data_IF_502656840716
#
_entry.id   IF_502656840716
#
_cell.length_a   1.000
_cell.length_b   1.000
_cell.length_c   1.000
_cell.angle_alpha   90.00
_cell.angle_beta   90.00
_cell.angle_gamma   90.00
#
_symmetry.space_group_name_H-M   'P 1'
#
loop_
_entity.id
_entity.type
_entity.pdbx_description
1 polymer ?
#
# COMPACT_ATOMS: atom_id res chain seq x y z
N UNK A 1 -23.69 -17.61 12.71
CA UNK A 1 -22.76 -16.79 11.37
C UNK A 1 -21.58 -17.80 10.91
N UNK A 2 -21.62 -18.37 9.63
CA UNK A 2 -20.28 -18.59 9.79
C UNK A 2 -19.38 -17.97 8.58
N UNK A 3 -17.91 -17.71 8.75
CA UNK A 3 -16.95 -17.09 7.84
C UNK A 3 -16.39 -18.18 7.26
N UNK A 4 -15.65 -17.95 6.02
CA UNK A 4 -14.97 -18.66 5.23
C UNK A 4 -13.63 -19.13 6.03
N UNK A 5 -13.42 -20.41 5.49
CA UNK A 5 -12.10 -20.98 5.86
C UNK A 5 -11.05 -19.88 5.85
N UNK A 6 -10.43 -19.21 4.84
CA UNK A 6 -9.67 -18.45 4.50
C UNK A 6 -9.55 -17.34 5.51
N UNK A 7 -10.62 -16.54 5.79
CA UNK A 7 -10.65 -15.70 6.61
C UNK A 7 -10.14 -16.28 8.33
N UNK A 8 -10.56 -17.48 8.74
CA UNK A 8 -10.35 -17.70 10.00
C UNK A 8 -8.55 -18.26 10.11
N UNK A 9 -8.20 -18.05 9.08
CA UNK A 9 -6.69 -18.80 9.70
C UNK A 9 -5.61 -16.87 9.41
N UNK A 10 -6.19 -16.60 9.73
CA UNK A 10 -6.00 -14.73 9.52
C UNK A 10 -5.32 -14.41 10.98
N UNK A 11 -4.40 -14.05 11.39
CA UNK A 11 -4.13 -14.09 12.90
C UNK A 11 -4.36 -12.57 13.05
N UNK A 12 -4.79 -11.78 13.95
CA UNK A 12 -4.73 -10.28 14.81
C UNK A 12 -3.10 -10.09 14.69
N UNK A 13 -2.86 -8.49 14.14
CA UNK A 13 -1.43 -8.29 13.87
C UNK A 13 -1.23 -7.84 15.50
N UNK A 14 -0.01 -8.22 15.23
CA UNK A 14 1.03 -8.06 16.43
C UNK A 14 0.92 -6.62 16.55
N UNK A 15 1.45 -5.59 15.25
CA UNK A 15 1.90 -4.49 15.09
C UNK A 15 1.15 -3.52 16.02
N UNK A 16 0.17 -3.95 15.11
CA UNK A 16 -1.23 -3.01 15.49
C UNK A 16 -1.90 -3.21 17.17
N UNK A 17 -1.78 -4.06 17.65
CA UNK A 17 -1.80 -3.99 18.99
C UNK A 17 -0.90 -3.68 20.29
N UNK A 18 0.71 -3.39 19.43
CA UNK A 18 1.42 -3.23 19.75
C UNK A 18 0.73 -1.23 20.23
N UNK A 19 0.40 -1.03 18.93
CA UNK A 19 0.63 1.04 18.49
C UNK A 19 -0.96 1.34 19.22
N UNK A 20 -1.79 0.59 19.38
CA UNK A 20 -2.66 0.36 20.19
C UNK A 20 -2.92 0.89 21.67
N UNK A 21 -1.81 -0.24 22.23
CA UNK A 21 -1.40 0.04 23.63
C UNK A 21 -0.74 1.19 23.94
N UNK A 22 0.30 1.31 22.97
CA UNK A 22 0.56 2.78 23.24
C UNK A 22 0.13 4.06 22.91
N UNK A 23 -1.19 3.98 21.86
CA UNK A 23 -2.34 5.16 22.43
C UNK A 23 -2.85 4.78 23.20
N UNK A 24 -3.00 3.89 24.28
CA UNK A 24 -3.41 3.92 25.30
C UNK A 24 -2.97 4.66 26.26
N UNK A 25 -1.66 4.02 26.72
CA UNK A 25 -0.94 4.87 28.00
C UNK A 25 -0.32 6.25 27.41
N UNK A 26 -0.78 6.48 26.30
CA UNK A 26 -0.16 8.11 26.07
C UNK A 26 -1.40 8.95 26.56
N UNK A 27 -3.03 8.32 26.26
CA UNK A 27 -4.32 8.71 26.79
C UNK A 27 -4.20 8.80 28.50
N UNK A 28 -3.67 7.70 29.16
CA UNK A 28 -3.82 7.54 30.55
C UNK A 28 -2.32 8.47 30.96
N UNK A 29 -1.97 9.84 30.13
CA UNK A 29 -0.66 10.23 30.51
C UNK A 29 0.52 10.15 30.80
N UNK A 30 0.61 8.71 30.30
CA UNK A 30 2.16 8.24 30.53
C UNK A 30 2.93 8.83 29.47
N UNK A 31 4.28 9.39 29.69
CA UNK A 31 5.34 9.73 28.33
C UNK A 31 5.50 8.10 27.85
N UNK A 32 5.28 8.16 26.82
CA UNK A 32 5.97 6.72 25.79
C UNK A 32 6.18 7.36 24.65
N UNK A 33 7.52 6.87 24.65
CA UNK A 33 8.33 7.11 23.38
C UNK A 33 7.89 5.84 22.11
N UNK A 34 7.21 5.47 21.28
CA UNK A 34 6.85 4.81 20.33
C UNK A 34 7.29 4.60 19.05
N UNK A 35 8.21 3.03 19.38
CA UNK A 35 9.16 3.20 17.69
C UNK A 35 8.09 2.05 17.18
N UNK A 36 6.89 1.74 17.14
CA UNK A 36 6.53 0.87 16.29
C UNK A 36 5.69 0.94 15.07
N UNK A 37 5.47 2.55 14.78
CA UNK A 37 4.91 2.59 13.57
C UNK A 37 5.84 2.54 12.45
N UNK A 38 5.68 2.09 11.31
CA UNK A 38 6.25 2.00 10.26
C UNK A 38 5.87 3.03 9.17
N UNK A 39 5.32 4.01 9.14
CA UNK A 39 4.67 4.94 8.59
C UNK A 39 5.90 6.42 9.19
N UNK A 40 6.37 7.24 8.17
CA UNK A 40 7.19 8.26 8.42
C UNK A 40 6.22 9.01 9.56
N UNK A 41 7.53 10.21 9.73
CA UNK A 41 7.11 11.38 10.83
C UNK A 41 6.61 12.34 9.76
N UNK A 42 7.21 12.79 8.36
CA UNK A 42 7.28 13.87 7.97
C UNK A 42 5.96 13.88 7.18
N UNK A 43 5.27 14.95 6.94
CA UNK A 43 4.39 15.25 6.03
C UNK A 43 4.29 15.39 4.12
N UNK A 44 3.29 14.73 3.59
CA UNK A 44 3.27 14.15 2.28
C UNK A 44 3.45 15.27 1.52
N UNK A 45 5.15 15.58 0.85
CA UNK A 45 5.41 17.34 0.66
C UNK A 45 4.28 18.06 -0.46
N UNK A 46 4.60 19.01 -0.08
CA UNK A 46 3.57 19.99 -0.72
C UNK A 46 2.81 20.21 -2.16
N UNK A 47 4.25 19.84 -3.22
CA UNK A 47 4.34 20.10 -4.33
C UNK A 47 2.60 18.75 -4.92
N UNK A 48 2.93 17.34 -4.08
CA UNK A 48 2.19 16.39 -4.37
C UNK A 48 0.74 16.54 -3.80
N UNK A 49 0.74 17.35 -2.32
CA UNK A 49 -0.61 17.40 -2.07
C UNK A 49 -1.23 18.53 -2.94
N UNK A 50 -0.89 19.75 -3.22
CA UNK A 50 -1.56 20.26 -4.64
C UNK A 50 -1.84 20.12 -5.45
N UNK A 51 -1.00 18.84 -6.32
CA UNK A 51 -1.02 18.12 -7.57
C UNK A 51 -2.83 17.40 -7.23
N UNK A 52 -2.68 16.42 -6.03
CA UNK A 52 -4.05 16.01 -5.27
C UNK A 52 -5.12 17.06 -5.26
N UNK A 53 -5.04 17.97 -4.71
CA UNK A 53 -6.47 18.94 -4.36
C UNK A 53 -6.37 19.62 -5.90
N UNK A 54 -5.63 19.95 -6.97
CA UNK A 54 -5.41 20.22 -8.27
C UNK A 54 -6.35 19.16 -9.20
N UNK A 55 -6.29 17.79 -9.25
CA UNK A 55 -6.65 16.44 -9.68
C UNK A 55 -8.47 16.91 -9.02
N UNK A 56 -8.45 17.55 -7.56
CA UNK A 56 -10.12 16.94 -7.14
C UNK A 56 -10.83 18.47 -7.86
N UNK A 57 -10.23 19.99 -8.29
CA UNK A 57 -10.68 20.69 -8.59
C UNK A 57 -11.02 20.71 -9.95
N UNK A 58 -10.51 20.17 -10.56
CA UNK A 58 -10.67 19.81 -12.30
C UNK A 58 -11.41 18.47 -12.23
N UNK A 59 -12.43 17.72 -11.26
CA UNK A 59 -13.19 17.10 -11.57
C UNK A 59 -12.63 15.42 -11.97
N UNK A 60 -11.41 15.46 -11.52
CA UNK A 60 -10.92 13.84 -11.71
C UNK A 60 -11.04 13.11 -10.88
N UNK A 61 -12.55 12.58 -10.88
CA UNK A 61 -13.29 11.75 -9.87
C UNK A 61 -13.78 11.00 -10.19
N UNK A 62 -13.60 10.21 -11.54
CA UNK A 62 -14.27 9.07 -12.67
C UNK A 62 -13.36 8.67 -12.53
N UNK A 63 -13.93 7.36 -13.05
CA UNK A 63 -13.23 5.75 -13.23
C UNK A 63 -12.37 5.86 -14.13
N UNK A 64 -10.87 5.12 -13.77
CA UNK A 64 -9.77 5.13 -14.39
C UNK A 64 -9.73 3.92 -14.97
N UNK A 65 -8.83 3.64 -15.42
CA UNK A 65 -8.58 2.24 -16.70
C UNK A 65 -8.30 1.66 -15.18
N UNK A 66 -8.35 0.13 -15.30
CA UNK A 66 -8.54 -1.13 -14.22
C UNK A 66 -6.84 -0.74 -13.89
N UNK A 67 -6.12 -1.16 -14.18
CA UNK A 67 -4.55 -0.78 -14.50
C UNK A 67 -3.83 0.44 -14.17
N UNK A 68 -4.61 1.69 -14.23
CA UNK A 68 -3.99 2.75 -13.81
C UNK A 68 -4.37 3.62 -15.38
N UNK A 69 -4.13 5.03 -14.69
CA UNK A 69 -3.53 6.10 -15.93
C UNK A 69 -2.62 5.82 -17.10
N UNK A 70 -2.39 5.83 -18.01
CA UNK A 70 -1.57 5.94 -18.68
C UNK A 70 -0.43 6.57 -18.71
N UNK A 71 -0.45 8.13 -18.06
CA UNK A 71 0.41 8.85 -17.20
C UNK A 71 1.33 8.60 -16.13
N UNK A 72 0.76 7.98 -15.04
CA UNK A 72 1.43 6.93 -14.05
C UNK A 72 2.28 6.10 -14.50
N UNK A 73 1.45 5.19 -15.71
CA UNK A 73 2.36 4.39 -15.76
C UNK A 73 3.73 4.25 -15.95
N UNK A 74 3.66 5.26 -17.49
CA UNK A 74 5.24 5.97 -18.09
C UNK A 74 6.03 6.11 -16.78
N UNK A 75 5.28 7.27 -15.97
CA UNK A 75 6.20 7.89 -14.48
C UNK A 75 6.61 6.74 -14.00
N UNK A 76 6.23 5.48 -13.60
CA UNK A 76 6.52 4.68 -13.06
C UNK A 76 7.93 3.82 -13.87
N UNK A 77 7.76 3.65 -14.99
CA UNK A 77 8.56 3.07 -15.87
C UNK A 77 9.55 3.98 -16.02
N UNK A 78 9.58 5.54 -16.43
CA UNK A 78 10.86 6.40 -16.12
C UNK A 78 11.37 5.88 -14.90
N UNK A 79 10.24 6.15 -13.53
CA UNK A 79 11.48 6.08 -12.29
C UNK A 79 12.10 4.92 -12.40
N UNK A 80 11.43 3.71 -12.83
CA UNK A 80 12.22 2.19 -12.52
C UNK A 80 13.45 2.08 -13.26
N UNK A 81 13.76 2.95 -14.54
CA UNK A 81 14.56 2.82 -15.79
C UNK A 81 15.54 4.33 -14.47
N UNK A 82 15.62 4.85 -14.23
CA UNK A 82 16.75 6.17 -13.82
C UNK A 82 16.77 5.37 -12.29
N UNK A 83 16.21 5.22 -12.03
CA UNK A 83 16.77 4.54 -10.19
C UNK A 83 17.20 3.55 -10.27
N UNK A 84 16.60 2.45 -10.70
CA UNK A 84 16.83 0.72 -10.14
C UNK A 84 17.23 0.52 -11.81
N UNK A 85 17.71 1.02 -13.36
CA UNK A 85 18.08 0.65 -14.22
C UNK A 85 17.38 -0.38 -14.89
N UNK A 86 16.11 -0.31 -14.58
CA UNK A 86 14.87 -1.53 -15.04
C UNK A 86 13.96 -0.99 -16.41
N UNK A 87 14.13 -1.49 -17.15
CA UNK A 87 13.60 -1.33 -18.68
C UNK A 87 12.29 -1.77 -18.25
N UNK A 88 11.13 -1.41 -18.60
CA UNK A 88 9.51 -1.56 -18.35
C UNK A 88 8.94 -1.18 -19.43
N UNK A 89 7.63 -1.74 -20.04
CA UNK A 89 6.78 -0.76 -21.09
C UNK A 89 5.41 -0.66 -20.05
N UNK A 90 4.90 0.60 -20.08
CA UNK A 90 3.46 0.70 -19.96
C UNK A 90 2.89 -0.85 -19.57
N UNK A 91 2.70 -1.46 -20.58
CA UNK A 91 1.78 -2.53 -20.28
C UNK A 91 2.37 -3.44 -19.27
N UNK A 92 3.21 -3.71 -18.63
CA UNK A 92 4.03 -4.43 -17.88
C UNK A 92 4.12 -3.71 -15.98
N UNK A 93 3.51 -2.64 -16.12
CA UNK A 93 2.95 -2.27 -14.96
C UNK A 93 1.20 -2.04 -14.33
N UNK A 94 1.11 -2.20 -13.37
CA UNK A 94 -0.28 -2.03 -12.54
C UNK A 94 0.11 -1.43 -11.59
N UNK A 95 -0.79 -0.21 -11.51
CA UNK A 95 -1.44 0.54 -10.19
C UNK A 95 -2.10 0.02 -9.47
N UNK A 96 -1.72 -0.04 -8.09
CA UNK A 96 -2.48 -0.75 -6.79
C UNK A 96 -2.66 0.47 -5.41
N UNK A 97 -3.70 -0.31 -5.13
CA UNK A 97 -3.83 0.68 -3.09
C UNK A 97 -2.50 0.50 -2.56
N UNK A 98 -1.21 0.86 -3.01
CA UNK A 98 -0.06 0.92 -1.93
C UNK A 98 0.77 -0.80 -2.03
N UNK A 99 1.25 -0.71 -1.47
CA UNK A 99 2.23 -2.12 -2.06
C UNK A 99 1.54 -3.63 -1.23
N UNK A 100 1.32 -3.47 -0.64
CA UNK A 100 0.09 -4.70 0.10
C UNK A 100 -1.01 -5.16 -0.80
N UNK A 101 -1.50 -4.14 -1.69
CA UNK A 101 -2.50 -4.70 -2.85
C UNK A 101 -1.65 -5.16 -3.64
N UNK A 102 -1.06 -4.44 -4.20
CA UNK A 102 -0.13 -5.34 -5.23
C UNK A 102 0.44 -6.55 -4.90
N UNK A 103 1.51 -6.82 -4.09
CA UNK A 103 1.68 -8.25 -3.27
C UNK A 103 0.26 -9.18 -3.25
N UNK A 104 -1.19 -8.59 -2.81
CA UNK A 104 -2.42 -9.81 -2.50
C UNK A 104 -2.70 -10.14 -3.96
N UNK A 105 -2.70 -8.95 -4.89
CA UNK A 105 -2.88 -9.52 -5.91
C UNK A 105 -2.00 -10.59 -6.74
N UNK A 106 -0.44 -10.24 -6.97
CA UNK A 106 0.43 -11.37 -6.80
C UNK A 106 0.19 -12.31 -6.37
N UNK A 107 0.03 -12.78 -5.19
CA UNK A 107 0.03 -14.17 -4.58
C UNK A 107 -1.66 -14.37 -4.92
N UNK A 108 -2.62 -13.84 -5.43
CA UNK A 108 -4.24 -13.96 -6.13
C UNK A 108 -3.97 -14.71 -7.10
N UNK A 109 -3.59 -13.75 -7.99
CA UNK A 109 -3.16 -14.23 -9.54
C UNK A 109 -1.76 -15.61 -9.62
N UNK A 110 -1.31 -15.97 -9.20
CA UNK A 110 -0.26 -17.08 -9.18
C UNK A 110 -0.13 -18.45 -8.19
N UNK A 111 -0.54 -18.09 -7.33
CA UNK A 111 -0.81 -18.99 -6.28
C UNK A 111 -2.16 -20.19 -6.08
N UNK A 112 -2.34 -21.15 -6.01
CA UNK A 112 -3.21 -22.53 -5.80
C UNK A 112 -3.28 -23.49 -4.69
N UNK A 113 -3.79 -23.94 -4.30
CA UNK A 113 -4.30 -24.66 -3.44
C UNK A 113 -3.08 -25.68 -2.94
N UNK A 114 -2.09 -25.63 -2.18
CA UNK A 114 -1.07 -26.62 -2.23
C UNK A 114 0.44 -26.01 -2.73
N UNK A 115 0.18 -24.89 -3.61
CA UNK A 115 1.33 -24.44 -3.95
C UNK A 115 2.33 -23.79 -2.37
N UNK A 116 4.01 -23.72 -2.15
CA UNK A 116 4.24 -23.41 -1.63
C UNK A 116 4.95 -21.55 -1.84
N UNK A 117 5.04 -20.90 -1.10
CA UNK A 117 5.37 -19.46 -1.07
C UNK A 117 6.73 -19.26 0.01
N UNK A 118 8.18 -19.48 -0.10
CA UNK A 118 8.96 -18.86 0.49
C UNK A 118 8.86 -17.45 1.30
N UNK A 119 9.17 -17.51 2.81
CA UNK A 119 9.15 -16.21 3.27
C UNK A 119 10.43 -16.24 4.34
N UNK A 120 11.46 -15.71 3.92
CA UNK A 120 12.79 -15.53 4.60
C UNK A 120 12.40 -15.17 6.07
#
# INVERSE_FOLDING_TARGET
MRLATRAQTIGASPTLAMNARAKEMKRQGIDVLSFTVGEPDFNTPEHIAAAGIEAIKQGFTRYTPAAGIPELKEAICMKLKRDNGLDYEPADVVVSNGAKHSIYNTLQALIDNGDEVIVP
#
